data_IF_437095359741
#
_entry.id   IF_437095359741
#
_cell.length_a   1.000
_cell.length_b   1.000
_cell.length_c   1.000
_cell.angle_alpha   90.00
_cell.angle_beta   90.00
_cell.angle_gamma   90.00
#
_symmetry.space_group_name_H-M   'P 1'
#
loop_
_entity.id
_entity.type
_entity.pdbx_description
1 polymer ?
#
# COMPACT_ATOMS: atom_id res chain seq x y z
N UNK A 1 -3.77 -28.24 -6.69
CA UNK A 1 -3.14 -28.73 -7.67
C UNK A 1 -1.26 -28.08 -7.48
N UNK A 2 0.27 -30.13 -7.82
CA UNK A 2 1.14 -29.14 -7.82
C UNK A 2 1.38 -29.19 -9.14
N UNK A 3 2.00 -28.14 -10.05
CA UNK A 3 2.66 -28.49 -11.32
C UNK A 3 3.75 -28.57 -10.91
N UNK A 4 4.58 -29.05 -11.56
CA UNK A 4 6.41 -29.45 -11.15
C UNK A 4 6.73 -29.39 -12.81
N UNK A 5 8.07 -28.35 -13.12
CA UNK A 5 8.34 -27.93 -14.44
C UNK A 5 9.59 -27.67 -14.33
N UNK A 6 10.63 -28.29 -14.72
CA UNK A 6 12.16 -28.69 -14.93
C UNK A 6 12.55 -27.28 -16.23
N UNK A 7 11.18 -26.98 -17.12
CA UNK A 7 11.89 -26.11 -18.18
C UNK A 7 12.67 -25.00 -18.85
N UNK A 8 13.93 -24.50 -18.69
CA UNK A 8 14.22 -23.25 -18.81
C UNK A 8 13.64 -22.20 -19.42
N UNK A 9 12.45 -22.41 -19.58
CA UNK A 9 12.18 -21.43 -20.05
C UNK A 9 11.52 -20.46 -19.41
N UNK A 10 11.37 -21.36 -17.65
CA UNK A 10 10.84 -20.49 -16.52
C UNK A 10 12.18 -19.14 -16.15
N UNK A 11 13.61 -19.56 -16.51
CA UNK A 11 14.71 -19.40 -15.55
C UNK A 11 14.43 -17.58 -15.85
N UNK A 12 13.91 -16.83 -16.89
CA UNK A 12 13.82 -15.39 -16.45
C UNK A 12 12.56 -15.28 -15.29
N UNK A 13 11.77 -15.70 -15.08
CA UNK A 13 10.95 -15.51 -14.41
C UNK A 13 11.54 -15.88 -12.85
N UNK A 14 12.38 -17.30 -12.58
CA UNK A 14 13.12 -17.41 -11.25
C UNK A 14 14.38 -16.32 -11.47
N UNK A 15 14.80 -15.79 -12.19
CA UNK A 15 16.09 -14.75 -11.88
C UNK A 15 15.40 -13.13 -11.42
N UNK A 16 14.11 -13.20 -12.11
CA UNK A 16 13.57 -11.55 -11.85
C UNK A 16 12.78 -11.74 -9.82
N UNK A 17 12.14 -13.20 -9.80
CA UNK A 17 12.01 -13.03 -8.28
C UNK A 17 13.28 -12.94 -7.38
N UNK A 18 14.39 -13.64 -7.46
CA UNK A 18 15.39 -13.79 -6.80
C UNK A 18 15.93 -12.61 -6.76
N UNK A 19 16.01 -10.96 -7.61
CA UNK A 19 16.48 -9.83 -8.01
C UNK A 19 15.48 -9.22 -7.09
N UNK A 20 14.08 -9.20 -7.07
CA UNK A 20 13.17 -9.24 -6.14
C UNK A 20 13.47 -9.13 -4.88
N UNK A 21 13.03 -10.41 -4.44
CA UNK A 21 13.77 -10.80 -3.30
C UNK A 21 15.10 -10.43 -2.47
N UNK A 22 16.03 -9.62 -3.31
CA UNK A 22 17.51 -9.29 -2.75
C UNK A 22 16.95 -7.67 -3.23
N UNK A 23 15.68 -7.36 -3.66
CA UNK A 23 15.45 -5.79 -3.24
C UNK A 23 14.68 -5.42 -2.06
N UNK A 24 13.51 -6.39 -1.56
CA UNK A 24 12.69 -6.75 -0.36
C UNK A 24 13.55 -6.65 0.65
N UNK A 25 14.67 -7.50 0.68
CA UNK A 25 15.57 -7.66 1.84
C UNK A 25 16.72 -6.30 2.27
N UNK A 26 16.94 -6.10 0.64
CA UNK A 26 17.46 -4.60 1.25
C UNK A 26 17.00 -3.61 1.49
N UNK A 27 15.36 -3.28 0.84
CA UNK A 27 14.42 -2.36 1.75
C UNK A 27 14.30 -2.83 2.86
N UNK A 28 14.33 -3.77 2.99
CA UNK A 28 13.89 -4.45 4.60
C UNK A 28 14.87 -3.74 5.62
N UNK A 29 16.19 -3.65 5.36
CA UNK A 29 17.08 -3.29 6.55
C UNK A 29 17.31 -1.45 6.09
N UNK A 30 16.88 -1.00 5.35
CA UNK A 30 16.64 0.32 5.32
C UNK A 30 15.19 0.87 5.83
N UNK A 31 14.48 -0.32 6.38
CA UNK A 31 13.01 0.24 6.75
C UNK A 31 13.43 -0.06 8.44
N UNK A 32 14.26 -1.04 8.26
CA UNK A 32 14.12 -1.54 9.90
C UNK A 32 15.22 -0.26 10.83
N UNK A 33 16.21 -0.13 9.85
CA UNK A 33 16.90 1.21 10.33
C UNK A 33 16.27 2.24 10.38
N UNK A 34 15.60 3.11 10.08
CA UNK A 34 15.40 3.93 10.00
C UNK A 34 13.84 3.79 11.05
N UNK A 35 13.35 2.89 11.69
CA UNK A 35 12.04 2.65 12.77
C UNK A 35 13.38 2.61 13.98
N UNK A 36 14.65 1.84 14.04
CA UNK A 36 15.09 2.18 15.29
C UNK A 36 15.73 3.78 15.08
N UNK A 37 16.04 4.25 14.64
CA UNK A 37 16.97 5.70 14.68
C UNK A 37 15.41 6.23 15.14
N UNK A 38 14.78 6.82 14.58
CA UNK A 38 13.54 6.90 15.17
C UNK A 38 12.91 6.78 16.73
N UNK A 39 12.68 6.11 16.86
CA UNK A 39 12.31 4.94 18.11
C UNK A 39 12.49 6.16 19.58
N UNK A 40 13.63 6.21 19.22
CA UNK A 40 14.79 7.43 20.25
C UNK A 40 13.60 8.07 20.44
N UNK A 41 13.39 8.90 19.59
CA UNK A 41 13.05 10.35 19.93
C UNK A 41 11.26 10.27 20.09
N UNK A 42 11.00 8.67 19.54
CA UNK A 42 9.61 8.69 19.71
C UNK A 42 8.97 8.40 20.91
N UNK A 43 9.98 7.70 21.67
CA UNK A 43 9.88 7.44 22.95
C UNK A 43 9.50 8.83 24.27
N UNK A 44 10.34 9.93 23.75
CA UNK A 44 10.87 11.01 24.42
C UNK A 44 9.56 11.99 24.12
N UNK A 45 9.34 12.21 22.87
CA UNK A 45 8.34 12.70 22.60
C UNK A 45 6.56 12.54 22.26
N UNK A 46 6.53 11.44 22.10
CA UNK A 46 5.13 11.06 21.82
C UNK A 46 4.34 9.99 23.15
N UNK A 47 5.75 9.32 23.64
CA UNK A 47 5.22 8.42 25.00
C UNK A 47 5.13 9.11 26.22
N UNK A 48 6.05 9.86 26.40
CA UNK A 48 6.08 11.22 27.64
C UNK A 48 4.73 11.90 27.66
N UNK A 49 4.32 12.33 26.64
CA UNK A 49 3.31 13.24 25.87
C UNK A 49 2.05 12.68 26.48
N UNK A 50 0.87 13.41 26.64
CA UNK A 50 -0.79 13.33 26.76
C UNK A 50 -0.63 12.73 25.46
N UNK A 51 -1.55 11.86 25.44
CA UNK A 51 -2.44 11.16 23.86
C UNK A 51 -3.58 12.30 23.57
N UNK A 52 -3.03 12.26 22.76
CA UNK A 52 -3.78 13.17 21.08
C UNK A 52 -4.43 11.96 20.52
N UNK A 53 -5.77 12.52 19.93
CA UNK A 53 -5.98 11.61 18.46
C UNK A 53 -5.38 11.54 17.34
N UNK A 54 -4.40 12.49 17.31
CA UNK A 54 -3.41 12.09 16.53
C UNK A 54 -2.65 11.71 16.56
N UNK A 55 -1.95 11.98 17.75
CA UNK A 55 -0.62 10.72 18.37
C UNK A 55 -0.93 9.38 18.13
N UNK A 56 -2.74 8.90 18.40
CA UNK A 56 -3.22 7.83 18.50
C UNK A 56 -2.94 7.03 17.07
N UNK A 57 -3.73 8.05 15.70
CA UNK A 57 -3.69 7.85 14.67
C UNK A 57 -2.58 7.88 13.81
N UNK A 58 -1.42 8.60 14.16
CA UNK A 58 0.21 8.17 14.24
C UNK A 58 0.93 6.82 14.21
N UNK A 59 0.60 6.15 15.61
CA UNK A 59 0.84 5.06 16.12
C UNK A 59 0.65 4.25 15.43
N UNK A 60 -0.76 3.97 15.47
CA UNK A 60 -1.40 3.13 14.46
C UNK A 60 -0.90 2.77 12.89
N UNK A 61 -1.07 3.77 12.27
CA UNK A 61 -0.48 3.36 11.15
C UNK A 61 1.13 3.00 11.02
N UNK A 62 1.59 3.72 12.09
CA UNK A 62 3.47 3.18 11.77
C UNK A 62 3.33 2.16 11.95
N UNK A 63 2.72 1.06 13.24
CA UNK A 63 2.81 0.11 13.63
C UNK A 63 2.27 -1.11 12.98
N UNK A 64 0.95 -0.66 12.19
CA UNK A 64 -0.06 -1.29 10.83
C UNK A 64 1.18 -1.62 10.51
N UNK A 65 1.81 -0.40 9.53
CA UNK A 65 2.93 -0.20 8.49
C UNK A 65 3.93 -0.94 8.68
N UNK A 66 4.33 -1.34 9.81
CA UNK A 66 5.49 -2.08 10.36
C UNK A 66 5.24 -3.63 10.42
N UNK A 67 3.48 -3.64 10.71
CA UNK A 67 3.88 -5.44 10.32
C UNK A 67 3.67 -5.66 9.41
N UNK A 68 2.65 -4.93 8.63
CA UNK A 68 2.39 -5.16 7.07
C UNK A 68 3.13 -5.73 6.31
N UNK A 69 5.40 -4.31 6.57
CA UNK A 69 6.09 -4.89 6.12
C UNK A 69 6.94 -6.18 6.30
N UNK A 70 7.15 -6.82 7.73
CA UNK A 70 6.87 -7.52 8.02
C UNK A 70 6.19 -9.03 7.61
N UNK A 71 5.12 -9.29 7.78
CA UNK A 71 4.40 -10.22 6.94
C UNK A 71 5.01 -10.13 5.18
N UNK A 72 4.65 -8.72 4.50
CA UNK A 72 5.04 -8.55 3.13
C UNK A 72 6.70 -9.02 3.18
N UNK A 73 7.65 -9.35 3.70
CA UNK A 73 9.12 -9.59 4.20
C UNK A 73 8.56 -11.60 4.12
N UNK A 74 7.95 -11.62 4.64
CA UNK A 74 7.85 -13.17 5.35
C UNK A 74 7.34 -14.27 3.65
N UNK A 75 6.36 -13.59 3.48
CA UNK A 75 5.57 -13.96 1.84
C UNK A 75 6.64 -14.23 1.08
N UNK A 76 7.17 -12.87 0.65
CA UNK A 76 8.10 -12.54 -0.42
C UNK A 76 10.13 -13.09 -0.24
N UNK A 77 10.12 -14.15 1.35
CA UNK A 77 11.26 -14.94 1.34
C UNK A 77 11.46 -16.28 0.85
N UNK A 78 11.88 -16.95 -0.31
CA UNK A 78 11.82 -18.02 -0.94
C UNK A 78 12.09 -19.46 0.29
N UNK A 79 12.45 -18.86 1.40
CA UNK A 79 13.88 -20.08 2.00
C UNK A 79 12.98 -20.73 3.08
N UNK A 80 12.13 -20.85 3.93
CA UNK A 80 11.70 -21.31 4.75
C UNK A 80 10.52 -22.46 4.50
N UNK A 81 11.05 -23.62 3.95
CA UNK A 81 10.22 -24.50 4.39
C UNK A 81 8.90 -24.51 5.42
N UNK A 82 8.02 -23.95 6.02
CA UNK A 82 7.46 -23.80 6.70
C UNK A 82 5.71 -25.01 6.84
N UNK A 83 6.69 -26.41 5.70
CA UNK A 83 5.87 -27.22 5.41
C UNK A 83 6.94 -28.19 6.93
N UNK A 84 7.72 -28.36 7.53
CA UNK A 84 8.20 -29.37 8.51
C UNK A 84 8.44 -28.67 9.90
N UNK A 85 7.79 -27.80 9.94
CA UNK A 85 7.17 -26.97 11.51
C UNK A 85 5.89 -27.04 12.04
N UNK A 86 5.42 -28.16 12.68
CA UNK A 86 4.03 -27.78 13.91
C UNK A 86 2.89 -28.49 12.69
N UNK A 87 3.07 -30.04 12.02
CA UNK A 87 1.88 -30.51 12.91
C UNK A 87 1.68 -30.70 14.27
N UNK A 88 0.24 -29.76 14.41
CA UNK A 88 -0.39 -29.59 15.25
C UNK A 88 -1.15 -31.28 15.66
N UNK A 89 -1.04 -31.93 16.66
CA UNK A 89 -1.58 -33.22 16.82
C UNK A 89 -2.88 -33.06 16.30
N UNK A 90 -3.48 -33.98 15.78
CA UNK A 90 -4.97 -34.21 15.26
C UNK A 90 -5.89 -34.91 16.14
N UNK A 91 -5.84 -33.73 17.21
CA UNK A 91 -6.94 -34.33 18.62
C UNK A 91 -8.46 -33.73 18.53
N UNK A 92 -8.62 -32.94 17.57
CA UNK A 92 -9.96 -32.57 17.36
C UNK A 92 -10.33 -32.46 15.90
N UNK A 93 -10.60 -33.76 15.56
CA UNK A 93 -11.61 -33.96 14.86
C UNK A 93 -13.08 -35.08 14.88
N UNK A 94 -13.86 -34.25 14.64
CA UNK A 94 -15.21 -34.91 14.80
C UNK A 94 -16.49 -33.89 14.00
N UNK A 95 -15.63 -33.28 13.04
CA UNK A 95 -16.67 -32.53 12.12
C UNK A 95 -16.23 -32.62 10.76
N UNK A 96 -17.20 -32.98 10.03
CA UNK A 96 -16.58 -32.71 8.22
C UNK A 96 -17.75 -31.28 7.99
N UNK A 97 -16.62 -30.64 7.74
CA UNK A 97 -17.01 -29.73 6.92
C UNK A 97 -15.66 -28.64 6.31
N UNK A 98 -15.17 -29.16 5.29
CA UNK A 98 -13.97 -28.89 4.07
C UNK A 98 -13.21 -27.53 4.79
N UNK A 99 -12.60 -27.20 5.33
CA UNK A 99 -12.16 -26.03 6.23
C UNK A 99 -10.46 -26.30 6.06
N UNK A 100 -9.59 -27.29 4.61
CA UNK A 100 -8.30 -26.78 4.69
C UNK A 100 -7.67 -25.56 4.32
N UNK A 101 -8.12 -24.35 5.12
CA UNK A 101 -7.74 -23.08 4.92
C UNK A 101 -6.11 -23.51 4.72
N UNK A 102 -5.83 -23.10 3.39
CA UNK A 102 -4.16 -23.26 3.51
C UNK A 102 -3.30 -22.02 4.40
N UNK A 103 -2.49 -22.30 5.33
CA UNK A 103 -1.69 -21.47 5.88
C UNK A 103 -1.22 -20.26 4.73
N UNK A 104 -1.12 -20.39 3.57
CA UNK A 104 -0.76 -19.69 2.76
C UNK A 104 -1.80 -18.30 2.36
N UNK A 105 -2.87 -18.89 2.60
CA UNK A 105 -4.34 -18.42 2.07
C UNK A 105 -3.97 -17.09 3.45
N UNK A 106 -4.12 -17.48 4.75
CA UNK A 106 -4.23 -16.30 5.35
C UNK A 106 -3.30 -15.32 5.27
N UNK A 107 -1.96 -15.99 5.56
CA UNK A 107 -0.70 -14.43 5.10
C UNK A 107 -1.18 -13.61 3.90
N UNK A 108 -1.91 -14.11 2.99
CA UNK A 108 -2.33 -13.55 1.64
C UNK A 108 -3.47 -12.57 1.90
N UNK A 109 -4.33 -12.97 2.82
CA UNK A 109 -5.52 -12.69 3.32
C UNK A 109 -5.34 -11.59 4.47
N UNK A 110 -4.10 -11.37 5.00
CA UNK A 110 -4.00 -10.31 6.10
C UNK A 110 -3.18 -9.25 5.30
N UNK A 111 -1.83 -9.60 4.15
CA UNK A 111 -1.46 -8.77 3.55
C UNK A 111 -2.16 -7.56 2.39
N UNK A 112 -3.21 -8.48 1.89
CA UNK A 112 -4.54 -7.60 1.47
C UNK A 112 -5.37 -6.81 2.02
N UNK A 113 -5.69 -7.62 3.32
CA UNK A 113 -6.67 -6.45 4.11
C UNK A 113 -5.60 -5.61 4.56
N UNK A 114 -4.55 -5.67 4.68
CA UNK A 114 -3.64 -4.47 5.98
C UNK A 114 -3.63 -3.71 4.79
N UNK A 115 -3.41 -3.93 3.03
CA UNK A 115 -3.21 -3.16 2.50
C UNK A 115 -4.24 -1.84 1.90
N UNK A 116 -5.62 -2.39 2.22
CA UNK A 116 -6.77 -1.72 2.14
C UNK A 116 -6.81 -1.01 3.34
N UNK A 117 -6.64 -1.29 4.30
CA UNK A 117 -6.28 -0.83 5.88
C UNK A 117 -5.30 0.77 6.12
N UNK A 118 -4.36 0.36 5.62
CA UNK A 118 -3.24 1.19 5.51
C UNK A 118 -3.74 2.46 4.29
N UNK A 119 -4.55 1.98 3.43
CA UNK A 119 -4.58 2.87 2.49
C UNK A 119 -5.91 3.94 3.22
N UNK A 120 -6.70 3.02 3.42
CA UNK A 120 -7.48 4.05 4.08
C UNK A 120 -7.70 5.07 5.37
N UNK A 121 -6.41 4.41 5.63
CA UNK A 121 -5.71 5.33 6.82
C UNK A 121 -5.30 6.24 6.53
N UNK A 122 -4.42 6.09 5.19
CA UNK A 122 -3.45 7.40 4.58
C UNK A 122 -4.37 8.18 4.04
N UNK A 123 -5.85 8.10 3.60
CA UNK A 123 -7.21 8.97 2.85
C UNK A 123 -7.38 9.88 4.09
N UNK A 124 -7.54 9.04 5.05
CA UNK A 124 -8.16 9.55 6.52
C UNK A 124 -6.88 10.58 6.89
N UNK A 125 -5.68 10.60 6.84
CA UNK A 125 -4.80 11.75 7.30
C UNK A 125 -4.88 13.15 6.13
N UNK A 126 -5.05 12.44 4.74
CA UNK A 126 -5.27 13.39 3.74
C UNK A 126 -5.92 14.35 4.12
N UNK A 127 -7.90 13.65 4.51
CA UNK A 127 -8.90 14.39 4.47
C UNK A 127 -8.58 15.39 5.88
N UNK A 128 -8.02 15.03 6.75
CA UNK A 128 -7.71 15.82 7.85
C UNK A 128 -6.87 16.79 7.67
N UNK A 129 -5.65 16.23 7.14
CA UNK A 129 -4.40 17.48 7.08
C UNK A 129 -5.48 18.35 5.87
N UNK A 130 -5.79 18.29 4.70
CA UNK A 130 -6.80 19.36 4.36
C UNK A 130 -8.20 19.79 4.53
N UNK A 131 -8.65 19.21 6.03
CA UNK A 131 -9.58 19.67 7.06
C UNK A 131 -8.97 21.33 7.87
N UNK A 132 -7.76 20.70 8.55
CA UNK A 132 -7.06 21.74 8.89
C UNK A 132 -6.70 22.75 7.92
N UNK A 133 -6.27 22.75 7.13
CA UNK A 133 -5.93 23.93 6.29
C UNK A 133 -7.31 24.46 5.99
N UNK A 134 -8.54 23.29 5.44
CA UNK A 134 -9.62 24.33 4.95
C UNK A 134 -10.11 25.07 6.16
N UNK A 135 -10.39 24.72 7.50
CA UNK A 135 -10.45 25.36 8.72
C UNK A 135 -10.02 26.59 8.76
N UNK A 136 -8.57 26.87 8.43
CA UNK A 136 -7.65 28.08 9.14
C UNK A 136 -8.19 29.17 7.55
N UNK A 137 -8.26 28.84 6.32
CA UNK A 137 -8.52 29.66 5.18
C UNK A 137 -9.60 29.88 5.00
N UNK A 138 -10.88 29.31 5.04
CA UNK A 138 -12.03 29.49 4.24
C UNK A 138 -13.01 28.73 5.58
N UNK A 139 -13.07 30.00 6.75
CA UNK A 139 -13.67 29.17 7.76
C UNK A 139 -15.32 29.59 7.57
N UNK A 140 -16.14 29.41 6.03
CA UNK A 140 -17.43 29.24 5.44
C UNK A 140 -18.06 27.59 4.94
N UNK A 141 -17.10 26.81 4.33
CA UNK A 141 -17.05 26.16 3.53
C UNK A 141 -17.19 24.48 3.96
N UNK A 142 -17.59 24.39 4.53
CA UNK A 142 -18.09 22.23 4.92
C UNK A 142 -18.74 21.84 3.87
N UNK A 143 -19.17 22.26 3.13
CA UNK A 143 -19.54 21.37 2.35
C UNK A 143 -18.97 20.65 1.51
N UNK A 144 -17.35 21.01 0.78
CA UNK A 144 -16.39 20.80 -0.31
C UNK A 144 -16.36 19.60 1.07
N UNK A 145 -15.50 19.40 2.44
CA UNK A 145 -15.16 18.60 3.42
C UNK A 145 -16.56 17.39 3.29
N UNK A 146 -17.76 17.52 3.46
CA UNK A 146 -18.67 16.55 3.07
C UNK A 146 -18.73 15.65 2.22
N UNK A 147 -18.64 16.14 0.99
CA UNK A 147 -18.50 16.06 -0.36
C UNK A 147 -17.28 14.73 0.16
N UNK A 148 -16.10 15.37 0.02
CA UNK A 148 -15.04 14.70 -0.39
C UNK A 148 -14.83 13.22 0.89
N UNK A 149 -15.13 13.51 2.44
CA UNK A 149 -15.48 11.93 2.91
C UNK A 149 -16.64 11.47 2.62
N UNK A 150 -18.06 11.35 1.93
CA UNK A 150 -18.85 10.93 1.01
C UNK A 150 -18.34 10.20 -0.30
N UNK A 151 -17.40 10.72 -0.58
CA UNK A 151 -16.73 10.32 -2.06
C UNK A 151 -15.41 9.22 -1.43
N UNK A 152 -14.90 9.65 -0.35
CA UNK A 152 -13.69 8.76 0.22
C UNK A 152 -14.18 7.46 0.55
N UNK A 153 -15.49 7.50 1.33
CA UNK A 153 -16.25 6.21 1.87
C UNK A 153 -16.72 5.29 0.96
N UNK A 154 -17.52 6.21 -0.58
CA UNK A 154 -17.98 5.51 -1.09
C UNK A 154 -17.25 4.51 -2.20
N UNK A 155 -15.89 5.03 -2.13
CA UNK A 155 -15.00 4.64 -3.11
C UNK A 155 -14.30 3.45 -2.19
N UNK A 156 -13.91 3.74 -0.68
CA UNK A 156 -13.19 2.61 0.14
C UNK A 156 -14.51 1.16 0.29
N UNK A 157 -15.91 1.30 0.53
CA UNK A 157 -16.97 0.64 0.42
C UNK A 157 -16.96 -0.25 -1.22
N UNK A 158 -16.68 0.15 -2.18
CA UNK A 158 -16.49 -0.51 -3.27
C UNK A 158 -15.03 -1.24 -3.51
N UNK A 159 -14.27 -0.79 -3.03
CA UNK A 159 -13.28 -1.36 -3.37
C UNK A 159 -12.97 -2.81 -2.32
N UNK A 160 -13.54 -2.69 -1.00
CA UNK A 160 -13.51 -3.42 -0.23
C UNK A 160 -14.59 -4.44 -0.41
N UNK A 161 -15.15 -4.32 -1.11
CA UNK A 161 -16.48 -5.32 -1.65
C UNK A 161 -15.84 -6.03 -2.72
N UNK A 162 -15.34 -5.06 -3.74
CA UNK A 162 -14.43 -6.12 -4.94
C UNK A 162 -13.48 -6.81 -4.26
N UNK A 163 -12.19 -6.37 -3.19
CA UNK A 163 -11.21 -7.32 -3.00
C UNK A 163 -12.13 -8.32 -2.30
N UNK A 164 -13.19 -8.24 -1.37
CA UNK A 164 -13.91 -9.49 -1.62
C UNK A 164 -14.51 -10.85 -2.06
N UNK A 165 -14.49 -10.05 -3.24
CA UNK A 165 -15.05 -10.83 -4.18
C UNK A 165 -13.71 -11.52 -4.88
N UNK A 166 -12.81 -10.60 -5.13
CA UNK A 166 -11.63 -11.19 -5.62
C UNK A 166 -10.85 -12.58 -4.76
N UNK A 167 -10.91 -11.94 -3.74
CA UNK A 167 -10.61 -13.04 -2.25
C UNK A 167 -10.84 -14.05 -2.27
N UNK A 168 -12.32 -14.20 -3.31
CA UNK A 168 -13.41 -15.65 -3.06
C UNK A 168 -12.58 -16.39 -4.49
N UNK A 169 -12.41 -16.08 -5.38
CA UNK A 169 -11.92 -16.34 -6.58
C UNK A 169 -10.50 -16.71 -6.98
N UNK A 170 -9.70 -16.19 -5.67
CA UNK A 170 -8.44 -16.75 -6.52
C UNK A 170 -7.82 -18.52 -5.78
N UNK A 171 -7.56 -19.16 -7.02
CA UNK A 171 -7.14 -19.94 -6.57
C UNK A 171 -6.03 -19.99 -6.48
N UNK A 172 -5.17 -20.87 -4.96
CA UNK A 172 -3.74 -20.71 -5.09
C UNK A 172 -2.87 -22.26 -5.51
N UNK A 173 -1.78 -22.47 -6.86
CA UNK A 173 -1.56 -23.28 -7.10
C UNK A 173 -0.05 -23.18 -6.30
N UNK A 174 0.36 -24.35 -6.45
CA UNK A 174 1.72 -24.83 -5.93
C UNK A 174 2.73 -24.94 -7.12
N UNK A 175 4.06 -24.15 -7.41
CA UNK A 175 4.34 -24.25 -8.09
C UNK A 175 5.85 -24.46 -8.35
N UNK A 176 6.42 -26.22 -8.57
CA UNK A 176 7.78 -26.25 -8.32
C UNK A 176 8.37 -26.21 -9.78
N UNK A 177 9.64 -24.80 -9.51
CA UNK A 177 10.24 -24.70 -11.18
C UNK A 177 11.71 -25.00 -10.48
N UNK A 178 12.05 -25.96 -11.20
CA UNK A 178 13.58 -26.57 -11.42
C UNK A 178 13.90 -26.52 -10.01
N UNK A 179 13.11 -27.54 -8.76
CA UNK A 179 13.32 -27.70 -7.28
C UNK A 179 13.04 -26.21 -6.45
N UNK A 180 12.59 -25.69 -7.43
CA UNK A 180 12.62 -24.02 -6.16
C UNK A 180 10.73 -24.20 -6.13
N UNK A 181 10.61 -23.91 -4.60
CA UNK A 181 8.67 -24.03 -4.31
C UNK A 181 8.58 -22.60 -4.84
N UNK A 182 7.39 -22.28 -5.50
CA UNK A 182 7.00 -20.82 -5.62
C UNK A 182 5.17 -20.96 -5.55
N UNK A 183 5.03 -19.77 -4.65
CA UNK A 183 2.63 -20.30 -4.78
C UNK A 183 2.44 -19.13 -5.95
N UNK A 184 2.03 -19.48 -7.06
CA UNK A 184 1.33 -18.81 -8.13
C UNK A 184 -0.05 -18.98 -7.53
N UNK A 185 -0.51 -17.62 -7.76
CA UNK A 185 -1.83 -17.32 -7.66
C UNK A 185 -2.43 -17.06 -8.73
N UNK A 186 -3.23 -18.51 -9.15
CA UNK A 186 -4.05 -18.37 -10.45
C UNK A 186 -5.38 -17.62 -10.64
N UNK A 187 -5.59 -16.39 -11.09
CA UNK A 187 -6.49 -15.38 -11.45
C UNK A 187 -7.17 -15.21 -12.65
N UNK A 188 -8.82 -15.64 -12.50
CA UNK A 188 -9.37 -15.25 -13.36
C UNK A 188 -9.35 -14.21 -14.21
N UNK A 189 -9.56 -14.47 -15.55
CA UNK A 189 -9.24 -12.61 -16.44
C UNK A 189 -9.91 -11.36 -15.39
N UNK A 190 -10.83 -11.65 -15.07
CA UNK A 190 -11.67 -10.64 -14.31
C UNK A 190 -11.15 -10.40 -12.98
N UNK A 191 -10.14 -11.04 -12.20
CA UNK A 191 -10.19 -10.88 -11.23
C UNK A 191 -8.59 -9.69 -11.58
N UNK A 192 -8.15 -9.93 -12.19
CA UNK A 192 -7.02 -8.59 -12.70
C UNK A 192 -7.51 -6.97 -12.75
N UNK A 193 -8.64 -7.33 -14.17
CA UNK A 193 -9.41 -6.85 -14.51
C UNK A 193 -10.38 -5.70 -13.09
N UNK A 194 -10.33 -6.40 -12.09
CA UNK A 194 -11.01 -5.91 -10.71
C UNK A 194 -10.27 -5.24 -9.72
N UNK A 195 -8.63 -5.26 -9.69
CA UNK A 195 -7.67 -5.02 -9.43
C UNK A 195 -7.54 -3.83 -10.05
N UNK A 196 -7.21 -3.99 -11.37
CA UNK A 196 -7.11 -2.19 -11.63
C UNK A 196 -8.00 -1.22 -11.58
N UNK A 197 -9.58 -1.59 -11.13
CA UNK A 197 -10.46 -1.01 -11.39
C UNK A 197 -10.40 -0.10 -9.72
N UNK A 198 -9.50 -1.31 -8.98
CA UNK A 198 -9.26 -0.42 -7.48
C UNK A 198 -8.36 0.51 -7.30
N UNK A 199 -6.99 0.19 -8.28
CA UNK A 199 -6.16 1.10 -8.37
C UNK A 199 -6.42 1.96 -9.19
N UNK A 200 -7.32 2.73 -10.03
CA UNK A 200 -7.40 3.17 -11.10
C UNK A 200 -8.83 4.19 -9.82
N UNK A 201 -9.62 3.37 -8.92
CA UNK A 201 -10.29 4.37 -8.04
C UNK A 201 -9.80 5.16 -7.29
N UNK A 202 -8.24 4.65 -6.59
CA UNK A 202 -7.55 5.13 -5.69
C UNK A 202 -6.94 6.13 -6.28
N UNK A 203 -6.16 5.66 -7.10
CA UNK A 203 -5.34 6.75 -7.86
C UNK A 203 -6.34 8.38 -8.26
N UNK A 204 -7.24 8.20 -8.49
CA UNK A 204 -8.41 9.23 -9.20
C UNK A 204 -8.48 9.85 -7.93
N UNK A 205 -9.01 8.94 -6.44
CA UNK A 205 -9.27 9.92 -5.61
C UNK A 205 -8.08 10.96 -4.81
N UNK A 206 -6.92 10.28 -5.14
CA UNK A 206 -5.38 10.50 -4.61
C UNK A 206 -5.03 12.08 -5.52
N UNK A 207 -5.65 11.96 -6.83
CA UNK A 207 -5.46 12.96 -8.17
C UNK A 207 -6.23 14.52 -7.48
N UNK A 208 -7.84 13.81 -7.39
CA UNK A 208 -8.41 15.22 -6.74
C UNK A 208 -8.17 15.65 -5.64
N UNK A 209 -7.51 14.61 -4.41
CA UNK A 209 -7.10 15.16 -3.46
C UNK A 209 -5.95 16.07 -3.53
N UNK A 210 -5.30 15.73 -4.44
CA UNK A 210 -3.78 16.37 -4.94
C UNK A 210 -4.41 17.79 -5.45
N UNK A 211 -5.28 17.90 -6.13
CA UNK A 211 -5.98 18.88 -7.28
C UNK A 211 -6.13 19.97 -6.13
N UNK A 212 -6.94 19.81 -5.46
CA UNK A 212 -7.74 20.40 -4.04
C UNK A 212 -6.52 21.46 -3.11
N UNK A 213 -5.75 20.25 -2.75
CA UNK A 213 -4.17 20.82 -2.17
C UNK A 213 -3.62 21.71 -2.73
N UNK A 214 -3.12 21.95 -4.07
CA UNK A 214 -2.52 22.45 -4.49
C UNK A 214 -3.83 24.02 -4.70
N UNK A 215 -4.59 24.02 -5.08
CA UNK A 215 -5.50 24.74 -5.48
C UNK A 215 -5.81 25.45 -4.71
N UNK A 216 -6.11 25.32 -3.40
CA UNK A 216 -6.09 25.35 -1.82
C UNK A 216 -4.63 25.88 -1.55
N UNK A 217 -3.72 25.70 -1.87
CA UNK A 217 -2.29 26.40 -1.87
C UNK A 217 -1.94 27.90 -2.31
N UNK A 218 -2.58 27.80 -3.59
CA UNK A 218 -2.50 28.85 -4.76
C UNK A 218 -3.20 29.80 -4.16
N UNK A 219 -4.47 29.58 -4.38
CA UNK A 219 -5.25 30.60 -3.38
C UNK A 219 -4.99 31.32 -2.27
N UNK A 220 -4.33 30.43 -1.32
CA UNK A 220 -3.45 30.91 -0.05
C UNK A 220 -2.47 32.02 -0.18
N UNK A 221 -1.32 31.55 -1.52
CA UNK A 221 -0.52 32.57 -1.77
C UNK A 221 -1.46 33.53 -2.54
N UNK A 222 -1.96 33.90 -3.22
CA UNK A 222 -2.85 34.75 -3.72
C UNK A 222 -3.29 35.78 -2.49
N UNK A 223 -4.01 35.35 -1.74
CA UNK A 223 -4.73 36.01 -0.60
C UNK A 223 -3.39 36.98 0.28
N UNK A 224 -2.53 36.05 0.82
CA UNK A 224 -1.61 36.68 1.90
C UNK A 224 -0.45 37.40 0.18
N UNK A 225 -0.73 37.48 -0.99
CA UNK A 225 0.06 38.65 -1.52
C UNK A 225 -1.21 39.81 -1.76
N UNK A 226 -1.93 39.84 -1.40
CA UNK A 226 -3.04 40.93 -1.21
C UNK A 226 -2.76 41.98 -0.42
N UNK A 227 -2.96 40.67 1.02
CA UNK A 227 -3.00 41.49 2.37
C UNK A 227 -1.72 42.40 2.93
N UNK A 228 -0.71 42.54 2.16
CA UNK A 228 0.52 42.66 2.58
C UNK A 228 1.37 42.43 3.35
N UNK A 229 2.47 42.05 3.34
CA UNK A 229 3.61 41.60 4.23
C UNK A 229 3.92 41.41 5.53
N UNK A 230 3.32 42.60 5.67
CA UNK A 230 3.83 43.03 7.38
C UNK A 230 3.58 42.08 8.68
N UNK A 231 3.40 41.13 8.47
CA UNK A 231 3.33 40.50 9.82
C UNK A 231 2.84 39.11 10.09
N UNK A 232 3.47 38.13 8.94
CA UNK A 232 2.98 36.80 8.52
C UNK A 232 4.59 36.08 8.73
N UNK A 233 5.70 36.21 9.26
CA UNK A 233 6.81 35.67 8.58
C UNK A 233 6.54 33.93 9.26
N UNK A 234 6.43 33.83 10.57
CA UNK A 234 5.96 32.12 11.22
C UNK A 234 5.14 31.45 10.32
N UNK A 235 3.78 31.76 10.25
CA UNK A 235 2.95 31.25 9.49
C UNK A 235 3.23 30.16 8.06
N UNK A 236 4.07 31.56 7.35
CA UNK A 236 4.62 30.86 5.86
C UNK A 236 5.52 29.74 5.83
N UNK A 237 6.48 29.74 7.31
CA UNK A 237 7.07 28.51 7.45
C UNK A 237 6.51 27.25 7.65
N UNK A 238 5.50 27.16 8.58
CA UNK A 238 4.95 26.21 8.60
C UNK A 238 3.90 25.48 7.22
N UNK A 239 3.70 26.60 6.60
CA UNK A 239 2.84 25.69 5.37
C UNK A 239 3.60 25.00 4.59
N UNK A 240 5.13 26.15 4.44
CA UNK A 240 6.54 25.80 3.64
C UNK A 240 6.82 24.20 3.74
N UNK A 241 6.78 23.66 5.13
CA UNK A 241 7.28 22.55 5.66
C UNK A 241 5.91 21.55 5.28
N UNK A 242 4.70 22.12 5.11
CA UNK A 242 3.70 21.24 4.89
C UNK A 242 3.11 20.96 3.47
N UNK A 243 4.02 21.92 2.45
CA UNK A 243 3.48 22.08 1.28
C UNK A 243 4.72 21.29 0.71
N UNK A 244 6.01 20.88 1.07
CA UNK A 244 7.08 20.38 0.99
C UNK A 244 6.50 18.77 1.29
N UNK A 245 5.90 18.42 2.24
CA UNK A 245 6.06 16.89 2.85
C UNK A 245 4.83 16.58 1.68
N UNK A 246 3.45 17.32 1.21
CA UNK A 246 2.20 16.62 0.76
C UNK A 246 2.90 16.55 -0.84
N UNK A 247 3.74 17.50 -1.60
CA UNK A 247 4.78 17.67 -2.64
C UNK A 247 5.40 16.07 -3.10
N UNK A 248 5.94 16.00 -1.78
CA UNK A 248 6.79 14.48 -1.34
C UNK A 248 6.11 13.49 -2.05
N UNK A 249 4.91 13.57 -1.23
CA UNK A 249 4.47 12.49 -0.99
C UNK A 249 3.60 12.02 -2.36
N UNK A 250 3.08 13.26 -3.07
CA UNK A 250 2.28 12.92 -4.20
C UNK A 250 3.25 12.69 -5.57
N UNK A 251 4.42 13.51 -5.51
CA UNK A 251 5.59 12.35 -6.21
C UNK A 251 6.10 11.59 -6.39
N UNK A 252 5.69 10.83 -5.19
CA UNK A 252 6.04 9.31 -4.56
C UNK A 252 4.92 8.48 -5.43
N UNK A 253 3.64 8.90 -4.96
CA UNK A 253 2.64 8.14 -5.15
C UNK A 253 1.88 8.19 -6.87
N UNK A 254 2.45 9.28 -7.30
CA UNK A 254 2.52 9.26 -9.03
C UNK A 254 3.78 8.62 -9.20
N UNK A 255 5.01 8.41 -9.01
CA UNK A 255 5.70 7.24 -9.85
C UNK A 255 5.64 6.16 -9.28
N UNK A 256 4.79 5.70 -8.44
CA UNK A 256 4.37 4.78 -7.99
C UNK A 256 3.56 4.45 -8.80
N UNK A 257 2.56 4.91 -8.98
CA UNK A 257 1.29 4.82 -9.78
C UNK A 257 1.64 4.65 -10.95
N UNK A 258 2.65 5.36 -12.14
CA UNK A 258 2.81 4.64 -12.81
C UNK A 258 3.94 4.04 -13.54
N UNK A 259 4.40 3.26 -12.54
CA UNK A 259 5.16 1.79 -13.03
C UNK A 259 3.56 1.02 -12.70
N UNK A 260 3.34 1.27 -11.60
CA UNK A 260 1.62 0.01 -11.97
C UNK A 260 1.24 -0.08 -13.29
N UNK A 261 0.82 1.28 -13.62
CA UNK A 261 0.11 1.04 -14.65
C UNK A 261 0.85 0.57 -16.16
N UNK A 262 2.22 0.81 -16.21
CA UNK A 262 2.83 0.70 -17.35
C UNK A 262 2.97 -0.79 -16.84
N UNK A 263 3.13 -1.87 -15.75
CA UNK A 263 2.71 -3.57 -15.83
C UNK A 263 1.33 -3.53 -16.34
N UNK A 264 0.34 -2.97 -16.13
CA UNK A 264 -0.93 -3.42 -16.92
C UNK A 264 -1.08 -3.21 -18.22
N UNK A 265 0.15 -2.45 -19.12
CA UNK A 265 0.10 -2.45 -20.62
C UNK A 265 0.32 -3.57 -20.99
N UNK A 266 -0.93 -4.18 -21.86
CA UNK A 266 -0.34 -5.12 -22.61
C UNK A 266 0.27 -5.61 -23.66
N UNK A 267 0.75 -4.49 -24.27
CA UNK A 267 1.56 -4.50 -25.30
C UNK A 267 3.35 -4.47 -24.79
N UNK A 268 3.44 -4.50 -23.15
CA UNK A 268 5.03 -5.06 -22.80
C UNK A 268 4.97 -6.63 -22.73
N UNK A 269 3.82 -7.08 -21.90
CA UNK A 269 3.82 -8.35 -22.23
C UNK A 269 3.92 -9.60 -23.02
N UNK A 270 3.50 -8.73 -24.74
CA UNK A 270 3.34 -9.16 -25.32
C UNK A 270 4.79 -9.29 -26.55
N UNK A 271 5.62 -7.97 -26.33
CA UNK A 271 6.91 -8.00 -27.39
C UNK A 271 7.75 -8.53 -26.68
N UNK A 272 7.95 -9.64 -26.95
CA UNK A 272 9.13 -10.44 -27.14
C UNK A 272 9.60 -11.56 -26.28
N UNK A 273 9.70 -13.09 -26.85
CA UNK A 273 10.26 -13.69 -25.46
C UNK A 273 11.89 -13.54 -25.23
N UNK A 274 12.80 -13.53 -24.65
CA UNK A 274 13.84 -12.64 -23.74
C UNK A 274 14.88 -14.15 -24.82
N UNK A 275 14.54 -14.38 -25.96
CA UNK A 275 15.60 -15.74 -27.11
C UNK A 275 16.64 -14.15 -27.62
N UNK A 276 16.77 -12.98 -27.85
CA UNK A 276 17.09 -12.05 -28.62
C UNK A 276 18.12 -10.90 -28.20
N UNK A 277 18.41 -11.37 -26.09
CA UNK A 277 19.50 -10.03 -25.69
C UNK A 277 20.48 -10.92 -25.66
N UNK A 278 21.17 -11.99 -25.99
CA UNK A 278 22.43 -12.49 -26.30
C UNK A 278 23.01 -12.30 -27.97
N UNK A 279 23.79 -11.67 -27.75
CA UNK A 279 24.83 -10.40 -29.08
C UNK A 279 25.48 -9.61 -28.58
#
# INVERSE_FOLDING_TARGET
MTIVSNDPSWWPLINSNIVLSYWIVAASAVVVYDWILSLGKEIELIWRQCWSLMTLLYLVIRYIGLLYYVLYILRNMPSVSLTDVVSIPQLFRSHPMDTLISRGDIIYYVTDGTDVVVSAMLGVIMIARLHAMYQILYQRSRIVLIFLVIIFLAVYIACGVIAAIALKDTVVEELILSGTYICNYRYEADVQLLASVIWMLITLLEVIALCLSVWIAVEHFRDLRRLGASKGSTIGDCFGVLIKSHVLYFASFACVSCFEFGFLSPELLVRRPVADICL
#
